data_IF_407960973045
#
_entry.id   IF_407960973045
#
_cell.length_a   1.000
_cell.length_b   1.000
_cell.length_c   1.000
_cell.angle_alpha   90.00
_cell.angle_beta   90.00
_cell.angle_gamma   90.00
#
_symmetry.space_group_name_H-M   'P 1'
#
loop_
_entity.id
_entity.type
_entity.pdbx_description
1 polymer ?
#
# COMPACT_ATOMS: atom_id res chain seq x y z
N UNK A 1 3.75 -10.04 7.67
CA UNK A 1 3.30 -9.79 6.32
C UNK A 1 4.06 -10.76 5.31
N UNK A 2 5.48 -11.28 5.37
CA UNK A 2 5.74 -12.51 3.81
C UNK A 2 4.44 -14.10 4.30
N UNK A 3 4.17 -14.45 4.98
CA UNK A 3 4.18 -15.56 5.38
C UNK A 3 2.55 -15.27 4.85
N UNK A 4 1.91 -14.35 5.02
CA UNK A 4 0.42 -13.58 4.23
C UNK A 4 0.04 -13.57 2.77
N UNK A 5 1.47 -12.80 2.38
CA UNK A 5 1.71 -13.25 1.07
C UNK A 5 1.93 -14.20 0.41
N UNK A 6 2.69 -15.32 1.28
CA UNK A 6 2.97 -16.59 0.15
C UNK A 6 2.06 -17.57 -0.16
N UNK A 7 0.98 -17.50 1.15
CA UNK A 7 -0.62 -17.70 1.13
C UNK A 7 -1.39 -17.71 0.10
N UNK A 8 -1.35 -16.03 -0.46
CA UNK A 8 -2.27 -15.68 -1.66
C UNK A 8 -1.61 -15.22 -2.59
N UNK A 9 0.22 -15.89 -2.98
CA UNK A 9 1.10 -14.87 -3.97
C UNK A 9 0.48 -15.40 -5.33
N UNK A 10 -0.13 -16.62 -5.66
CA UNK A 10 -0.35 -17.30 -6.96
C UNK A 10 -2.15 -16.99 -7.51
N UNK A 11 -3.04 -16.51 -6.65
CA UNK A 11 -4.11 -16.31 -6.53
C UNK A 11 -4.23 -14.27 -6.49
N UNK A 12 -3.37 -13.81 -6.46
CA UNK A 12 -3.60 -12.52 -6.47
C UNK A 12 -3.59 -11.65 -8.01
N UNK A 13 -4.87 -10.81 -7.97
CA UNK A 13 -5.53 -10.17 -9.25
C UNK A 13 -5.72 -8.97 -8.82
N UNK A 14 -6.23 -8.54 -7.63
CA UNK A 14 -6.23 -6.93 -7.46
C UNK A 14 -5.32 -6.42 -6.37
N UNK A 15 -5.10 -5.63 -6.17
CA UNK A 15 -4.07 -4.88 -4.59
C UNK A 15 -4.94 -3.57 -3.74
N UNK A 16 -5.64 -3.40 -2.90
CA UNK A 16 -5.78 -2.32 -2.60
C UNK A 16 -4.45 -2.19 -1.04
N UNK A 17 -4.67 -0.62 -1.20
CA UNK A 17 -3.49 -0.27 -0.89
C UNK A 17 -3.69 0.84 0.10
N UNK A 18 -3.30 0.75 1.77
CA UNK A 18 -4.02 1.44 2.48
C UNK A 18 -2.93 1.79 3.63
N UNK A 19 -2.79 2.64 4.26
CA UNK A 19 -1.58 2.78 5.46
C UNK A 19 -2.24 2.98 7.39
N UNK A 20 -1.70 2.10 8.06
CA UNK A 20 -2.45 2.19 9.33
C UNK A 20 -1.38 2.57 10.53
N UNK A 21 -1.55 2.83 11.31
CA UNK A 21 -0.48 3.32 12.70
C UNK A 21 -1.38 2.73 14.31
N UNK A 22 -0.23 2.58 14.90
CA UNK A 22 -1.15 2.37 16.00
C UNK A 22 -1.21 3.66 16.91
N UNK A 23 -2.89 3.54 17.74
CA UNK A 23 -3.02 4.85 18.42
C UNK A 23 -3.71 4.13 19.76
N UNK A 24 -4.19 4.97 20.60
CA UNK A 24 -3.83 4.18 22.23
C UNK A 24 -5.75 3.40 21.84
N UNK A 25 -6.16 3.88 20.55
CA UNK A 25 -7.59 2.78 20.62
C UNK A 25 -7.87 1.42 19.39
N UNK A 26 -6.65 1.26 19.06
CA UNK A 26 -5.99 0.03 18.27
C UNK A 26 -5.52 0.90 17.04
N UNK A 27 -6.02 0.86 16.12
CA UNK A 27 -5.30 1.09 14.66
C UNK A 27 -5.85 2.03 14.02
N UNK A 28 -5.19 3.24 13.52
CA UNK A 28 -5.70 4.14 13.00
C UNK A 28 -5.06 4.57 11.73
N UNK A 29 -6.04 4.89 10.19
CA UNK A 29 -5.74 5.18 8.87
C UNK A 29 -5.32 6.40 9.03
N UNK A 30 -4.03 6.04 8.28
CA UNK A 30 -3.50 7.26 7.77
C UNK A 30 -2.89 7.31 6.28
N UNK A 31 -2.04 8.80 6.59
CA UNK A 31 -1.51 8.90 4.63
C UNK A 31 -0.79 7.84 4.54
N UNK A 32 0.07 7.45 3.06
CA UNK A 32 0.41 6.14 2.67
C UNK A 32 1.76 6.54 3.18
N UNK A 33 2.63 5.73 3.81
CA UNK A 33 3.92 5.71 4.10
C UNK A 33 4.41 6.42 5.51
N UNK A 34 3.29 6.91 6.28
CA UNK A 34 3.03 7.43 7.46
C UNK A 34 2.46 6.45 8.91
N UNK A 35 2.40 5.10 8.58
CA UNK A 35 2.56 4.15 9.23
C UNK A 35 3.18 2.89 9.59
N UNK A 36 2.66 1.46 9.59
CA UNK A 36 3.41 0.39 10.04
C UNK A 36 3.36 -0.31 8.83
N UNK A 37 2.59 0.28 7.78
CA UNK A 37 2.49 -1.07 6.93
C UNK A 37 3.89 -1.23 5.84
N UNK A 38 4.25 -2.69 6.21
CA UNK A 38 5.35 -2.26 4.97
C UNK A 38 5.23 -2.00 3.30
N UNK A 39 4.49 -1.80 2.91
CA UNK A 39 4.69 -1.13 1.35
C UNK A 39 5.69 -1.46 0.39
N UNK A 40 6.52 -1.24 0.80
CA UNK A 40 8.30 -1.48 0.08
C UNK A 40 8.22 -2.65 -0.26
N UNK A 41 8.07 -3.83 1.30
CA UNK A 41 8.16 -5.54 1.13
C UNK A 41 6.46 -5.59 0.12
N UNK A 42 5.68 -5.13 0.63
CA UNK A 42 4.66 -5.61 -0.67
C UNK A 42 4.64 -5.23 -2.08
N UNK A 43 4.67 -3.76 -2.73
CA UNK A 43 5.30 -3.50 -3.64
C UNK A 43 6.37 -4.72 -4.56
N UNK A 44 7.73 -4.85 -3.95
CA UNK A 44 8.98 -5.42 -4.17
C UNK A 44 8.13 -7.09 -4.45
N UNK A 45 7.21 -7.61 -3.57
CA UNK A 45 6.58 -8.85 -3.41
C UNK A 45 5.75 -9.32 -4.76
N UNK A 46 4.81 -8.48 -4.88
CA UNK A 46 3.48 -8.19 -6.22
C UNK A 46 4.76 -7.77 -7.58
N UNK A 47 6.09 -7.22 -7.38
CA UNK A 47 6.86 -7.36 -8.94
C UNK A 47 7.62 -8.97 -8.91
N UNK A 48 8.14 -9.43 -7.89
CA UNK A 48 8.61 -10.71 -8.15
C UNK A 48 7.75 -12.00 -8.58
N UNK A 49 6.26 -11.62 -8.37
CA UNK A 49 5.34 -12.60 -9.06
C UNK A 49 4.58 -11.90 -10.02
N UNK A 50 5.51 -11.16 -10.88
CA UNK A 50 5.52 -10.51 -12.31
C UNK A 50 3.34 -10.05 -12.13
N UNK A 51 2.90 -9.25 -10.87
CA UNK A 51 2.03 -9.09 -10.72
C UNK A 51 2.14 -7.58 -11.84
N UNK A 52 0.59 -7.57 -12.84
CA UNK A 52 0.36 -6.69 -13.77
C UNK A 52 -0.43 -5.68 -13.60
N UNK A 53 -1.44 -5.89 -12.49
CA UNK A 53 -2.47 -5.56 -12.10
C UNK A 53 -2.36 -4.23 -11.28
N UNK A 54 -3.18 -2.98 -11.19
CA UNK A 54 -2.78 -1.70 -10.33
C UNK A 54 -2.78 -1.67 -8.71
N UNK A 55 -2.08 -1.11 -8.30
CA UNK A 55 -2.25 -0.40 -7.06
C UNK A 55 -3.06 0.58 -6.14
N UNK A 56 -4.36 -0.13 -6.22
CA UNK A 56 -5.54 0.84 -5.90
C UNK A 56 -5.48 1.53 -4.24
N UNK A 57 -5.38 3.02 -4.55
CA UNK A 57 -5.65 3.42 -3.20
C UNK A 57 -7.24 3.26 -2.34
N UNK A 58 -7.32 2.43 -1.34
CA UNK A 58 -8.87 2.24 -0.27
C UNK A 58 -8.35 3.45 0.63
N UNK A 59 -9.67 3.77 0.48
CA UNK A 59 -10.06 5.19 1.47
C UNK A 59 -11.39 4.77 2.48
N UNK A 60 -11.71 4.38 3.99
CA UNK A 60 -12.73 4.37 4.45
C UNK A 60 -12.91 5.00 5.44
N UNK A 61 -13.91 5.70 5.32
CA UNK A 61 -14.50 7.13 5.57
C UNK A 61 -13.27 7.50 6.46
N UNK A 62 -12.55 8.43 5.03
CA UNK A 62 -11.21 9.38 5.31
C UNK A 62 -11.43 10.81 6.07
N UNK A 63 -10.28 11.12 6.72
CA UNK A 63 -10.44 12.49 7.40
C UNK A 63 -9.87 13.64 6.80
N UNK A 64 -9.23 13.29 5.35
CA UNK A 64 -8.37 14.44 4.82
C UNK A 64 -9.70 14.22 3.69
N UNK A 65 -9.35 15.81 2.79
CA UNK A 65 -9.67 16.04 1.33
C UNK A 65 -9.56 15.12 0.28
N UNK A 66 -10.16 14.84 -0.70
CA UNK A 66 -9.40 13.71 -1.55
C UNK A 66 -8.54 14.56 -2.49
N UNK A 67 -8.23 15.31 -2.60
CA UNK A 67 -7.21 16.15 -3.38
C UNK A 67 -6.21 15.76 -2.78
N UNK A 68 -5.83 16.01 -1.35
CA UNK A 68 -4.89 16.11 -0.38
C UNK A 68 -4.36 14.26 -0.47
N UNK A 69 -5.68 13.28 -0.50
CA UNK A 69 -5.03 11.77 -0.38
C UNK A 69 -4.46 11.41 -1.93
N UNK A 70 -5.05 11.40 -2.83
CA UNK A 70 -4.87 11.50 -4.45
C UNK A 70 -3.52 11.52 -4.47
N UNK A 71 -3.32 13.74 -4.65
CA UNK A 71 -1.90 13.66 -4.56
C UNK A 71 -0.68 13.02 -3.55
N UNK A 72 -0.82 12.75 -2.37
CA UNK A 72 -0.05 12.26 -1.88
C UNK A 72 0.44 10.64 -2.07
N UNK A 73 -0.71 9.77 -2.23
CA UNK A 73 -0.74 8.65 -2.58
C UNK A 73 0.12 8.33 -4.13
N UNK A 74 -0.13 9.04 -5.02
CA UNK A 74 0.38 9.22 -6.31
C UNK A 74 1.81 9.84 -6.09
N UNK A 75 2.32 10.53 -5.56
CA UNK A 75 3.70 10.93 -5.17
C UNK A 75 4.57 9.75 -4.62
N UNK A 76 4.04 9.00 -3.55
CA UNK A 76 4.29 7.57 -2.68
C UNK A 76 4.71 6.56 -3.44
N UNK A 77 3.04 6.24 -4.10
CA UNK A 77 3.29 5.08 -5.08
C UNK A 77 4.25 4.99 -6.32
N UNK A 78 4.85 6.19 -6.69
CA UNK A 78 5.70 6.86 -8.04
C UNK A 78 7.00 6.03 -7.25
N UNK A 79 7.56 6.56 -5.88
CA UNK A 79 8.44 5.85 -5.06
C UNK A 79 8.81 4.97 -4.72
N UNK A 80 7.74 3.93 -4.43
CA UNK A 80 7.98 2.76 -4.48
C UNK A 80 8.30 1.94 -5.21
N UNK A 81 7.39 2.13 -6.98
CA UNK A 81 7.43 1.61 -8.29
C UNK A 81 9.11 2.27 -8.54
N UNK A 82 9.93 3.31 -8.37
CA UNK A 82 10.85 3.57 -8.87
C UNK A 82 12.18 3.00 -7.96
N UNK A 83 11.51 2.91 -6.75
CA UNK A 83 12.91 1.99 -6.12
C UNK A 83 12.59 0.54 -6.51
N UNK A 84 12.15 0.23 -7.18
CA UNK A 84 12.13 -0.89 -8.49
C UNK A 84 12.65 -1.24 -9.03
N UNK A 85 13.37 -0.09 -9.79
CA UNK A 85 13.90 -0.12 -10.86
C UNK A 85 15.61 0.94 -10.91
N UNK A 86 15.48 0.92 -9.82
CA UNK A 86 16.71 1.53 -8.99
C UNK A 86 18.22 0.54 -8.85
#
# INVERSE_FOLDING_TARGET
>A
MEEAFNNVRELVRHCHIHDVRKSDGGWELCLLGEGEIPHDFVVRRLHEINFDGHLSGEFINPRWEPHVILSQYSEVLHRYLDELTG
#
